data_IF_511202631239
#
_entry.id   IF_511202631239
#
_cell.length_a   1.000
_cell.length_b   1.000
_cell.length_c   1.000
_cell.angle_alpha   90.00
_cell.angle_beta   90.00
_cell.angle_gamma   90.00
#
_symmetry.space_group_name_H-M   'P 1'
#
loop_
_entity.id
_entity.type
_entity.pdbx_description
1 polymer ?
#
# COMPACT_ATOMS: atom_id res chain seq x y z
N UNK A 1 5.32 -5.35 -17.07
CA UNK A 1 4.95 -6.20 -15.95
C UNK A 1 4.94 -7.70 -15.75
N UNK A 2 5.49 -8.55 -15.21
CA UNK A 2 6.38 -9.46 -15.35
C UNK A 2 5.08 -10.69 -14.87
N UNK A 3 4.68 -11.45 -15.66
CA UNK A 3 3.55 -12.10 -15.59
C UNK A 3 3.86 -13.55 -14.54
N UNK A 4 3.46 -13.78 -13.68
CA UNK A 4 4.43 -14.91 -12.85
C UNK A 4 3.45 -16.14 -13.30
N UNK A 5 4.46 -16.79 -14.04
CA UNK A 5 3.67 -18.52 -14.11
C UNK A 5 4.11 -19.53 -13.16
N UNK A 6 2.77 -20.46 -12.81
CA UNK A 6 2.75 -21.62 -12.79
C UNK A 6 2.29 -22.40 -13.87
N UNK A 7 2.49 -23.99 -13.61
CA UNK A 7 2.85 -24.87 -14.25
C UNK A 7 1.26 -24.71 -15.33
N UNK A 8 0.28 -24.41 -14.80
CA UNK A 8 -0.91 -24.83 -15.72
C UNK A 8 -1.70 -23.03 -15.19
N UNK A 9 -0.87 -21.88 -14.93
CA UNK A 9 -1.78 -20.53 -14.69
C UNK A 9 -0.02 -19.56 -14.82
N UNK A 10 -1.21 -18.31 -15.59
CA UNK A 10 -0.26 -17.21 -15.22
C UNK A 10 -1.42 -15.75 -14.77
N UNK A 11 -0.03 -15.10 -13.86
CA UNK A 11 -1.22 -14.56 -12.84
C UNK A 11 -0.37 -12.75 -12.85
N UNK A 12 -1.42 -11.64 -12.72
CA UNK A 12 -0.97 -10.64 -12.46
C UNK A 12 -1.83 -9.99 -11.69
N UNK A 13 -1.07 -10.51 -10.16
CA UNK A 13 -2.08 -10.15 -9.31
C UNK A 13 -1.21 -8.80 -8.23
N UNK A 14 -1.71 -7.21 -8.66
CA UNK A 14 -1.13 -5.65 -8.39
C UNK A 14 -2.18 -5.83 -7.69
N UNK A 15 -2.18 -5.27 -6.43
CA UNK A 15 -3.05 -4.57 -5.68
C UNK A 15 -2.78 -3.72 -4.62
N UNK A 16 -3.70 -2.55 -4.01
CA UNK A 16 -3.26 -1.33 -3.97
C UNK A 16 -3.92 -1.50 -2.61
N UNK A 17 -3.00 -1.48 -1.28
CA UNK A 17 -3.52 -1.41 -0.31
C UNK A 17 -3.08 0.04 0.74
N UNK A 18 -4.09 0.49 1.03
CA UNK A 18 -4.03 1.56 1.85
C UNK A 18 -4.24 1.63 3.03
N UNK A 19 -3.62 2.25 4.20
CA UNK A 19 -3.48 2.42 5.52
C UNK A 19 -3.98 3.48 5.86
N UNK A 20 -4.83 3.81 7.01
CA UNK A 20 -5.77 4.91 6.95
C UNK A 20 -6.04 4.90 8.47
N UNK A 21 -5.17 6.22 9.37
CA UNK A 21 -5.38 6.67 10.74
C UNK A 21 -6.19 6.66 11.66
N UNK A 22 -6.56 5.93 12.74
CA UNK A 22 -7.89 6.88 13.35
C UNK A 22 -8.10 7.85 13.31
N UNK A 23 -9.42 8.00 12.91
CA UNK A 23 -9.56 9.70 12.72
C UNK A 23 -8.87 10.69 11.66
N UNK A 24 -8.38 10.01 10.61
CA UNK A 24 -7.58 10.59 9.36
C UNK A 24 -6.50 11.95 10.11
N UNK A 25 -6.15 10.97 11.14
CA UNK A 25 -4.80 11.99 11.61
C UNK A 25 -3.55 12.28 11.01
N UNK A 26 -3.14 13.50 10.93
CA UNK A 26 -2.11 13.62 10.00
C UNK A 26 -0.58 13.13 11.16
N UNK A 27 -0.59 11.84 11.82
CA UNK A 27 -0.03 11.39 12.34
C UNK A 27 1.49 10.68 11.94
N UNK A 28 0.77 9.59 10.62
CA UNK A 28 1.81 8.87 9.44
C UNK A 28 2.82 9.75 8.94
N UNK A 29 3.28 10.83 8.95
CA UNK A 29 3.76 11.72 8.59
C UNK A 29 5.62 11.65 9.83
N UNK A 30 6.70 12.03 8.80
CA UNK A 30 7.51 12.82 9.61
C UNK A 30 8.48 10.64 10.29
N UNK A 31 8.79 10.45 11.06
CA UNK A 31 9.56 9.37 11.76
C UNK A 31 8.75 8.50 11.31
N UNK A 32 7.13 8.20 12.22
CA UNK A 32 6.34 7.60 12.43
C UNK A 32 5.86 6.83 11.15
N UNK A 33 5.83 7.52 10.19
CA UNK A 33 5.84 7.12 8.72
C UNK A 33 6.73 6.24 7.87
N UNK A 34 8.26 6.51 8.33
CA UNK A 34 9.25 5.53 8.22
C UNK A 34 9.20 4.59 8.96
N UNK A 35 8.99 4.29 9.90
CA UNK A 35 9.34 3.12 10.33
C UNK A 35 8.30 1.91 10.39
N UNK A 36 6.60 2.58 10.03
CA UNK A 36 5.85 1.77 9.63
C UNK A 36 5.56 0.93 7.99
N UNK A 37 6.59 1.87 7.28
CA UNK A 37 7.34 1.60 6.20
C UNK A 37 8.53 0.72 6.04
N UNK A 38 9.18 0.46 6.99
CA UNK A 38 10.58 0.00 7.51
C UNK A 38 9.34 -1.73 7.94
N UNK A 39 8.89 -1.53 8.96
CA UNK A 39 7.95 -2.64 9.30
C UNK A 39 7.38 -3.43 8.06
N UNK A 40 6.18 -2.69 7.41
CA UNK A 40 5.81 -3.56 6.35
C UNK A 40 6.77 -4.08 5.26
N UNK A 41 7.98 -3.11 4.95
CA UNK A 41 8.90 -4.41 4.19
C UNK A 41 9.58 -4.99 4.51
N UNK A 42 9.74 -5.24 6.01
CA UNK A 42 10.41 -6.62 6.94
C UNK A 42 9.01 -7.57 6.83
N UNK A 43 8.05 -7.47 7.06
CA UNK A 43 7.07 -8.57 6.46
C UNK A 43 6.98 -8.80 4.82
N UNK A 44 6.88 -7.74 4.22
CA UNK A 44 6.77 -8.22 3.41
C UNK A 44 8.53 -9.07 2.53
N UNK A 45 9.08 -9.05 2.86
CA UNK A 45 10.64 -9.80 3.01
C UNK A 45 10.05 -11.22 2.99
N UNK A 46 9.30 -11.27 4.67
CA UNK A 46 9.07 -12.68 5.15
C UNK A 46 8.25 -13.37 4.10
N UNK A 47 7.60 -12.91 3.59
CA UNK A 47 6.03 -13.67 2.57
C UNK A 47 6.33 -13.94 1.62
N UNK A 48 7.59 -13.22 1.31
CA UNK A 48 7.93 -13.06 -0.61
C UNK A 48 7.56 -12.43 -1.64
N UNK A 49 6.56 -11.49 -0.80
CA UNK A 49 5.53 -10.54 -1.26
C UNK A 49 6.48 -9.20 -2.60
N UNK A 50 6.33 -9.11 -3.50
CA UNK A 50 6.94 -8.30 -4.31
C UNK A 50 6.16 -7.07 -3.62
N UNK A 51 7.11 -5.75 -3.42
CA UNK A 51 6.57 -4.18 -3.08
C UNK A 51 6.71 -3.25 -4.64
N UNK A 52 5.86 -3.31 -5.24
CA UNK A 52 5.83 -2.36 -6.46
C UNK A 52 6.66 -0.90 -6.08
N UNK A 53 5.49 -0.58 -5.35
CA UNK A 53 5.25 1.21 -4.91
C UNK A 53 4.93 1.53 -3.88
N UNK A 54 5.45 2.36 -3.00
CA UNK A 54 5.11 2.87 -1.57
C UNK A 54 5.09 4.26 -1.70
N UNK A 55 3.40 4.90 -1.69
CA UNK A 55 3.35 6.65 -1.84
C UNK A 55 2.70 6.63 -0.35
N UNK A 56 3.47 7.86 -0.13
CA UNK A 56 2.74 8.60 1.72
C UNK A 56 2.10 9.62 0.47
N UNK A 57 0.98 10.07 0.76
CA UNK A 57 0.09 10.92 0.04
C UNK A 57 0.23 12.16 1.29
N UNK A 58 0.62 12.84 1.15
CA UNK A 58 0.23 14.24 2.60
C UNK A 58 -0.62 14.51 2.42
N UNK A 59 -1.40 14.51 3.31
CA UNK A 59 -2.99 14.87 3.71
C UNK A 59 -3.18 16.50 3.93
N UNK A 60 -2.89 16.83 2.39
CA UNK A 60 -3.41 18.30 2.47
C UNK A 60 -3.72 18.69 0.69
N UNK A 61 -3.84 17.32 -0.13
CA UNK A 61 -4.37 17.91 -1.27
C UNK A 61 -4.98 16.05 -1.58
N UNK A 62 -6.75 15.85 -0.67
CA UNK A 62 -7.68 15.55 -1.12
C UNK A 62 -8.12 16.52 -2.42
N UNK A 63 -7.55 15.64 -3.60
CA UNK A 63 -8.48 15.52 -5.05
C UNK A 63 -9.21 14.22 -4.55
N UNK A 64 -10.54 14.42 -3.93
CA UNK A 64 -11.09 13.06 -4.04
C UNK A 64 -11.25 12.35 -5.61
N UNK A 65 -10.55 11.51 -5.95
CA UNK A 65 -10.81 11.02 -6.66
C UNK A 65 -12.23 9.71 -6.86
N UNK A 66 -13.13 10.86 -6.92
CA UNK A 66 -14.57 9.79 -6.35
C UNK A 66 -15.13 8.23 -6.88
N UNK A 67 -13.74 7.86 -6.53
CA UNK A 67 -13.86 5.96 -6.84
C UNK A 67 -14.21 4.94 -5.55
N UNK A 68 -14.13 5.66 -4.50
CA UNK A 68 -13.63 5.05 -3.33
C UNK A 68 -15.06 5.43 -2.29
N UNK A 69 -16.18 5.37 -2.84
CA UNK A 69 -17.45 5.83 -2.04
C UNK A 69 -18.00 4.00 -2.33
N UNK A 70 -17.49 3.29 -1.50
CA UNK A 70 -17.92 1.95 -1.45
C UNK A 70 -17.36 1.18 0.13
N UNK A 71 -18.29 0.80 0.98
CA UNK A 71 -17.84 0.40 1.79
C UNK A 71 -17.10 0.87 3.40
N UNK A 72 -17.40 1.65 3.55
CA UNK A 72 -17.89 2.14 4.94
C UNK A 72 -19.33 2.12 5.23
#
# INVERSE_FOLDING_TARGET
>A
MDNQILAHTKYNCTDHIVFIPKYRRKVMYGKIGKEIGEILSTVCKITGVKLTKKVYRRAGSVQQNRRIKSLF
#
